data_IF_537287340473
#
_entry.id   IF_537287340473
#
_cell.length_a   1.000
_cell.length_b   1.000
_cell.length_c   1.000
_cell.angle_alpha   90.00
_cell.angle_beta   90.00
_cell.angle_gamma   90.00
#
_symmetry.space_group_name_H-M   'P 1'
#
loop_
_entity.id
_entity.type
_entity.pdbx_description
1 polymer ?
#
# COMPACT_ATOMS: atom_id res chain seq x y z
N UNK A 1 -16.14 17.37 -10.92
CA UNK A 1 -14.86 17.28 -10.67
C UNK A 1 -14.67 16.43 -9.99
N UNK A 2 -13.52 15.42 -9.67
CA UNK A 2 -13.12 14.33 -8.94
C UNK A 2 -12.61 15.24 -8.14
N UNK A 3 -12.79 15.42 -6.32
CA UNK A 3 -12.13 15.62 -5.34
C UNK A 3 -11.02 14.90 -4.88
N UNK A 4 -10.13 15.33 -4.72
CA UNK A 4 -9.01 14.40 -4.71
C UNK A 4 -8.14 14.62 -2.96
N UNK A 5 -7.95 13.67 -2.24
CA UNK A 5 -6.88 13.60 -1.18
C UNK A 5 -6.04 12.90 -1.47
N UNK A 6 -4.53 13.98 -1.37
CA UNK A 6 -3.41 13.03 -1.56
C UNK A 6 -2.65 12.90 0.00
N UNK A 7 -2.00 11.65 0.17
CA UNK A 7 -1.62 11.37 1.17
C UNK A 7 0.08 10.43 0.51
N UNK A 8 1.27 11.50 1.38
CA UNK A 8 2.30 10.41 1.16
C UNK A 8 3.71 11.74 1.88
N UNK A 9 4.47 11.27 2.74
CA UNK A 9 5.14 11.67 3.54
C UNK A 9 6.33 12.29 2.99
N UNK A 10 6.38 12.52 1.41
CA UNK A 10 7.61 13.31 0.69
C UNK A 10 6.87 14.09 0.26
N UNK A 11 7.14 15.20 0.61
CA UNK A 11 6.68 16.62 0.24
C UNK A 11 6.48 17.17 -1.58
N UNK A 12 8.04 16.51 -2.17
CA UNK A 12 8.24 16.55 -3.27
C UNK A 12 7.57 16.10 -4.03
N UNK A 13 7.50 14.50 -3.89
CA UNK A 13 6.63 13.56 -4.35
C UNK A 13 4.85 14.44 -4.58
N UNK A 14 4.03 14.92 -3.13
CA UNK A 14 3.11 15.27 -3.12
C UNK A 14 3.19 16.68 -4.19
N UNK A 15 4.00 17.55 -3.98
CA UNK A 15 4.21 18.56 -5.45
C UNK A 15 4.08 18.07 -6.91
N UNK A 16 5.35 17.27 -7.16
CA UNK A 16 4.49 16.14 -8.30
C UNK A 16 3.30 15.83 -8.50
N UNK A 17 2.55 15.08 -7.88
CA UNK A 17 1.51 14.29 -7.99
C UNK A 17 0.51 16.01 -8.48
N UNK A 18 0.13 16.21 -7.30
CA UNK A 18 -0.49 17.78 -7.72
C UNK A 18 -0.33 18.51 -9.10
N UNK A 19 0.96 18.62 -9.42
CA UNK A 19 1.35 19.23 -10.79
C UNK A 19 0.18 18.30 -12.09
N UNK A 20 0.55 17.04 -11.52
CA UNK A 20 0.35 16.06 -12.91
C UNK A 20 -1.01 16.21 -12.95
N UNK A 21 -2.20 15.90 -11.69
CA UNK A 21 -3.37 16.02 -11.66
C UNK A 21 -4.03 17.60 -12.04
N UNK A 22 -3.68 18.33 -11.66
CA UNK A 22 -3.92 20.19 -12.08
C UNK A 22 -3.87 20.20 -13.57
N UNK A 23 -2.76 19.11 -14.21
CA UNK A 23 -2.96 19.58 -15.66
C UNK A 23 -4.04 18.95 -16.52
N UNK A 24 -5.05 18.28 -15.72
CA UNK A 24 -6.17 17.33 -16.02
C UNK A 24 -7.54 18.08 -15.60
N UNK A 25 -8.48 18.57 -16.46
CA UNK A 25 -9.03 19.49 -16.08
C UNK A 25 -10.34 18.93 -14.94
N UNK A 26 -10.62 17.17 -14.78
CA UNK A 26 -11.35 16.98 -14.23
C UNK A 26 -11.39 16.21 -13.07
N UNK A 27 -10.08 16.86 -12.58
CA UNK A 27 -8.98 16.54 -11.00
C UNK A 27 -9.06 17.76 -10.56
N UNK A 28 -9.28 17.97 -9.40
CA UNK A 28 -9.11 18.89 -8.14
C UNK A 28 -8.52 18.30 -7.00
N UNK A 29 -7.20 18.66 -6.13
CA UNK A 29 -6.73 17.94 -5.11
C UNK A 29 -7.25 18.89 -4.57
N UNK A 30 -7.72 18.81 -3.46
CA UNK A 30 -8.82 19.78 -2.60
C UNK A 30 -7.49 19.61 -1.02
N UNK A 31 -6.99 18.11 -0.88
CA UNK A 31 -6.61 18.18 0.49
C UNK A 31 -5.12 17.40 0.74
N UNK A 32 -4.15 17.47 1.44
CA UNK A 32 -2.86 16.84 1.22
C UNK A 32 -2.72 16.46 2.90
N UNK A 33 -2.17 15.34 3.21
CA UNK A 33 -2.09 14.29 4.34
C UNK A 33 -0.31 14.18 4.15
N UNK A 34 0.38 14.09 5.29
CA UNK A 34 2.05 13.76 5.56
C UNK A 34 2.03 12.06 6.13
N UNK A 35 0.85 11.97 6.73
CA UNK A 35 0.66 10.77 7.40
C UNK A 35 -0.83 10.36 7.28
N UNK A 36 -0.94 8.94 7.82
CA UNK A 36 -2.31 8.25 8.04
C UNK A 36 -3.09 8.66 8.85
N UNK A 37 -2.85 9.55 9.90
CA UNK A 37 -3.70 9.47 10.88
C UNK A 37 -4.13 11.54 10.42
N UNK A 38 -3.34 11.94 9.55
CA UNK A 38 -3.35 13.12 9.44
C UNK A 38 -4.57 12.79 8.07
N UNK A 39 -4.48 12.02 6.98
CA UNK A 39 -5.52 11.53 6.27
C UNK A 39 -6.61 11.39 6.79
N UNK A 40 -6.88 10.18 7.67
CA UNK A 40 -7.66 9.72 8.41
C UNK A 40 -8.91 10.92 8.72
N UNK A 41 -8.00 12.53 9.49
CA UNK A 41 -8.92 13.26 9.78
C UNK A 41 -9.59 14.09 8.69
N UNK A 42 -8.85 14.19 7.95
CA UNK A 42 -9.42 15.04 6.68
C UNK A 42 -10.24 14.33 5.78
N UNK A 43 -10.37 12.86 6.06
CA UNK A 43 -11.51 12.19 4.70
C UNK A 43 -12.83 11.79 6.35
N UNK A 44 -13.08 12.36 7.30
CA UNK A 44 -14.02 12.59 8.53
C UNK A 44 -14.45 13.65 8.20
N UNK A 45 -13.72 14.93 8.13
CA UNK A 45 -14.10 16.35 8.02
C UNK A 45 -14.66 16.71 6.63
N UNK A 46 -13.93 15.98 5.95
CA UNK A 46 -15.03 16.20 4.21
C UNK A 46 -15.28 14.82 3.80
N UNK A 47 -15.54 15.06 2.30
CA UNK A 47 -16.07 14.44 1.44
C UNK A 47 -15.02 14.19 0.44
N UNK A 48 -14.67 13.26 -0.39
CA UNK A 48 -13.66 13.21 -1.06
C UNK A 48 -14.14 11.93 -2.28
N UNK A 49 -13.78 11.81 -3.41
CA UNK A 49 -14.04 11.07 -4.40
C UNK A 49 -13.23 9.79 -4.25
N UNK A 50 -11.70 10.75 -4.69
CA UNK A 50 -10.92 9.80 -4.33
C UNK A 50 -9.71 9.99 -3.31
N UNK A 51 -9.20 9.00 -2.84
CA UNK A 51 -7.73 9.36 -1.91
C UNK A 51 -6.52 8.50 -2.82
N UNK A 52 -5.46 9.04 -3.02
CA UNK A 52 -4.18 9.10 -3.79
C UNK A 52 -3.38 8.24 -2.12
N UNK A 53 -2.86 7.31 -2.00
CA UNK A 53 -2.14 6.61 -0.73
C UNK A 53 -0.95 6.46 -1.08
N UNK A 54 0.55 7.30 -0.20
CA UNK A 54 1.92 6.18 -0.17
C UNK A 54 1.26 4.92 0.80
N UNK A 55 1.76 4.19 0.21
CA UNK A 55 1.87 3.21 1.60
C UNK A 55 3.31 2.84 2.55
N UNK A 56 4.28 3.92 2.60
CA UNK A 56 5.89 3.94 3.12
C UNK A 56 5.30 4.81 4.31
N UNK A 57 3.89 5.54 4.72
CA UNK A 57 4.19 6.60 5.09
C UNK A 57 3.86 6.08 6.73
N UNK A 58 4.72 7.00 7.56
CA UNK A 58 4.65 7.08 9.45
C UNK A 58 3.54 6.72 9.41
N UNK A 59 3.22 6.35 11.02
CA UNK A 59 1.51 6.32 11.52
C UNK A 59 0.95 5.16 11.15
N UNK A 60 -0.32 5.34 11.03
CA UNK A 60 -1.11 4.40 10.18
C UNK A 60 -0.85 4.33 9.17
N UNK A 61 -0.46 3.29 8.67
CA UNK A 61 0.03 3.13 7.29
C UNK A 61 -0.36 1.68 6.42
N UNK A 62 0.29 1.55 4.87
CA UNK A 62 -0.18 -0.07 5.19
C UNK A 62 -1.27 -0.32 4.56
N UNK A 63 -1.90 -1.60 4.71
CA UNK A 63 -2.94 -2.49 4.83
C UNK A 63 -3.69 -2.27 5.75
N UNK A 64 -3.52 -1.60 6.92
CA UNK A 64 -4.44 -1.41 8.26
C UNK A 64 -5.04 0.27 8.01
N UNK A 65 -4.34 1.06 7.33
CA UNK A 65 -4.50 2.14 6.46
C UNK A 65 -5.76 2.34 5.94
N UNK A 66 -5.55 1.52 4.64
CA UNK A 66 -6.56 1.11 3.57
C UNK A 66 -8.18 0.18 4.25
N UNK A 67 -7.58 -0.61 5.21
CA UNK A 67 -8.36 -1.09 6.01
C UNK A 67 -9.92 -0.02 6.61
N UNK A 68 -8.57 1.09 7.44
CA UNK A 68 -9.44 1.58 8.09
C UNK A 68 -10.32 2.95 7.25
N UNK A 69 -9.62 3.48 5.84
CA UNK A 69 -10.42 4.15 5.24
C UNK A 69 -11.83 3.70 4.83
N UNK A 70 -11.66 2.61 4.28
CA UNK A 70 -12.18 1.71 3.69
C UNK A 70 -14.07 1.56 5.00
N UNK A 71 -13.55 1.17 6.14
CA UNK A 71 -14.68 1.35 7.16
C UNK A 71 -15.20 2.78 7.63
N UNK A 72 -14.39 3.85 7.59
CA UNK A 72 -14.94 5.12 7.71
C UNK A 72 -15.72 5.60 6.58
N UNK A 73 -15.06 5.64 5.30
CA UNK A 73 -15.79 5.87 4.62
C UNK A 73 -15.93 5.01 3.04
N UNK A 74 -17.01 3.89 3.42
CA UNK A 74 -17.24 2.85 2.22
C UNK A 74 -17.25 3.34 0.96
N UNK A 75 -17.50 4.34 0.77
CA UNK A 75 -17.66 5.10 -1.08
C UNK A 75 -16.35 6.05 -1.37
N UNK A 76 -15.47 6.12 -0.32
CA UNK A 76 -14.42 6.45 -0.85
C UNK A 76 -13.26 5.50 -1.74
N UNK A 77 -12.96 6.11 -2.80
CA UNK A 77 -11.94 5.68 -4.02
C UNK A 77 -10.68 5.17 -3.56
N UNK A 78 -9.90 4.56 -3.39
CA UNK A 78 -8.66 4.39 -2.58
C UNK A 78 -7.50 3.98 -4.05
N UNK A 79 -6.59 4.83 -4.34
CA UNK A 79 -5.49 4.30 -5.50
C UNK A 79 -4.49 4.66 -4.20
N UNK A 80 -3.64 2.97 -4.41
CA UNK A 80 -2.45 3.11 -3.42
C UNK A 80 -1.03 3.39 -4.43
N UNK A 81 -0.46 4.17 -4.29
CA UNK A 81 0.87 4.15 -4.98
C UNK A 81 1.93 3.43 -3.77
N UNK A 82 3.03 2.89 -4.65
CA UNK A 82 3.97 1.93 -3.81
C UNK A 82 5.27 1.93 -4.82
N UNK A 83 6.71 2.07 -3.82
CA UNK A 83 7.60 1.98 -4.87
C UNK A 83 8.12 0.73 -5.27
N UNK A 84 6.93 -0.68 -4.65
CA UNK A 84 7.11 -2.14 -5.52
C UNK A 84 5.95 -2.23 -6.31
N UNK A 85 6.23 -2.73 -7.41
CA UNK A 85 5.68 -3.33 -8.37
C UNK A 85 5.22 -4.61 -7.76
N UNK A 86 5.35 -5.64 -6.64
CA UNK A 86 4.85 -6.74 -6.13
C UNK A 86 3.65 -6.79 -6.66
N UNK A 87 3.11 -8.23 -7.42
CA UNK A 87 1.85 -7.96 -8.05
C UNK A 87 0.97 -9.11 -6.70
N UNK A 88 1.60 -9.38 -5.83
CA UNK A 88 1.12 -10.38 -4.49
C UNK A 88 1.07 -9.34 -3.18
N UNK A 89 1.31 -8.27 -3.41
CA UNK A 89 1.06 -7.29 -2.57
C UNK A 89 0.10 -5.82 -3.30
N UNK A 90 0.07 -6.00 -4.03
CA UNK A 90 -1.00 -5.48 -4.56
C UNK A 90 -2.54 -6.02 -4.82
N UNK A 91 -2.26 -7.51 -4.65
CA UNK A 91 -3.53 -8.16 -5.02
C UNK A 91 -4.35 -8.26 -3.03
N UNK A 92 -3.50 -8.00 -2.26
CA UNK A 92 -3.70 -8.08 -0.42
C UNK A 92 -3.93 -6.10 -0.38
N UNK A 93 -3.84 -5.41 -1.36
CA UNK A 93 -4.13 -3.79 -1.23
C UNK A 93 -5.73 -3.90 -1.69
N UNK A 94 -5.63 -4.49 -3.19
CA UNK A 94 -7.38 -4.76 -3.11
C UNK A 94 -8.25 -5.45 -2.68
N UNK A 95 -7.57 -6.49 -1.86
CA UNK A 95 -8.29 -7.36 -1.16
C UNK A 95 -8.87 -6.51 0.62
N UNK A 96 -8.07 -5.60 0.97
CA UNK A 96 -8.27 -4.75 1.50
C UNK A 96 -9.28 -3.86 1.89
N UNK A 97 -9.51 -3.52 0.18
CA UNK A 97 -10.34 -2.54 -0.02
C UNK A 97 -9.91 -1.32 -0.81
N UNK A 98 -8.85 -0.95 -1.52
CA UNK A 98 -8.34 -0.53 -2.30
C UNK A 98 -9.32 -0.49 -3.68
N UNK A 99 -9.36 0.37 -4.62
CA UNK A 99 -9.96 0.60 -6.06
C UNK A 99 -8.97 0.21 -6.98
N UNK A 100 -7.48 0.49 -6.86
CA UNK A 100 -6.42 0.47 -7.77
C UNK A 100 -4.70 0.41 -7.20
N UNK A 101 -3.79 0.19 -7.72
CA UNK A 101 -2.45 0.14 -7.52
C UNK A 101 -1.72 0.18 -8.59
N UNK A 102 -0.96 1.08 -8.28
CA UNK A 102 0.14 2.34 -9.26
C UNK A 102 1.56 1.77 -8.55
N UNK A 103 3.08 1.52 -9.44
CA UNK A 103 4.28 1.76 -9.12
C UNK A 103 4.16 3.49 -8.93
N UNK A 104 5.19 3.42 -7.78
CA UNK A 104 5.51 5.06 -7.97
C UNK A 104 6.65 5.67 -9.12
N UNK A 105 7.09 4.91 -9.76
CA UNK A 105 8.04 4.42 -11.00
C UNK A 105 7.32 5.21 -11.88
N UNK A 106 5.93 4.68 -12.07
CA UNK A 106 4.92 4.98 -13.45
C UNK A 106 4.43 6.09 -13.80
N UNK A 107 4.99 6.27 -15.15
CA UNK A 107 4.67 7.57 -16.41
C UNK A 107 3.51 8.29 -15.43
N UNK A 108 3.74 9.65 -15.58
CA UNK A 108 2.25 10.68 -15.34
C UNK A 108 1.23 9.94 -15.81
N UNK A 109 0.99 9.73 -17.03
CA UNK A 109 0.30 9.61 -18.05
C UNK A 109 -0.54 8.20 -17.77
N UNK A 110 0.08 7.63 -17.06
CA UNK A 110 -0.02 5.77 -16.25
C UNK A 110 -1.05 6.61 -15.05
N UNK A 111 -0.57 7.39 -14.14
CA UNK A 111 -1.03 7.90 -12.90
C UNK A 111 -2.52 8.58 -14.01
N UNK A 112 -2.68 9.29 -14.21
CA UNK A 112 -3.65 10.10 -14.94
C UNK A 112 -4.85 8.52 -15.41
N UNK A 113 -4.87 8.28 -16.30
CA UNK A 113 -4.96 6.65 -16.66
C UNK A 113 -5.98 5.87 -15.36
N UNK A 114 -5.26 5.33 -14.78
CA UNK A 114 -5.61 5.04 -13.10
C UNK A 114 -6.87 5.86 -12.37
N UNK A 115 -6.20 7.05 -12.46
CA UNK A 115 -7.33 8.18 -11.78
C UNK A 115 -8.48 7.80 -11.87
N UNK A 116 -8.48 8.16 -13.42
CA UNK A 116 -9.73 7.95 -14.74
C UNK A 116 -10.07 6.56 -14.55
N UNK A 117 -9.96 5.34 -14.14
CA UNK A 117 -10.63 4.51 -14.11
C UNK A 117 -11.04 3.81 -12.66
N UNK A 118 -10.23 4.74 -11.78
CA UNK A 118 -10.64 4.40 -10.10
C UNK A 118 -11.76 5.63 -9.94
N UNK A 119 -11.65 7.08 -10.17
CA UNK A 119 -12.83 7.72 -10.21
C UNK A 119 -13.91 7.45 -10.72
N UNK A 120 -14.25 6.65 -12.18
CA UNK A 120 -15.41 6.08 -12.89
C UNK A 120 -15.96 4.75 -11.86
N UNK A 121 -15.31 4.40 -10.59
CA UNK A 121 -15.85 2.92 -10.38
C UNK A 121 -15.36 1.70 -11.01
N UNK A 122 -14.23 1.18 -11.61
CA UNK A 122 -13.54 0.51 -12.21
C UNK A 122 -12.39 0.32 -10.93
N UNK A 123 -11.77 -0.97 -11.54
CA UNK A 123 -10.46 -0.87 -10.78
C UNK A 123 -9.04 -1.44 -11.03
N UNK A 124 -8.06 -0.45 -10.79
CA UNK A 124 -6.81 -0.17 -11.57
C UNK A 124 -5.63 -1.16 -10.79
N UNK A 125 -5.24 -2.19 -11.46
CA UNK A 125 -4.27 -2.89 -11.47
C UNK A 125 -3.90 -3.81 -12.52
N UNK A 126 -2.14 -4.02 -12.32
CA UNK A 126 -1.69 -4.36 -13.28
C UNK A 126 -1.83 -6.04 -13.81
N UNK A 127 -1.34 -6.06 -14.78
CA UNK A 127 -1.61 -7.94 -15.40
C UNK A 127 -1.21 -8.85 -14.14
N UNK A 128 0.46 -8.91 -14.16
CA UNK A 128 0.47 -9.64 -12.81
C UNK A 128 -0.11 -9.79 -11.67
N UNK A 129 -0.30 -8.94 -11.20
CA UNK A 129 -1.37 -8.79 -9.57
C UNK A 129 -2.94 -9.09 -9.72
N UNK A 130 -3.22 -8.81 -11.35
CA UNK A 130 -4.78 -9.63 -11.67
C UNK A 130 -4.71 -11.08 -11.78
N UNK A 131 -3.71 -11.03 -12.29
CA UNK A 131 -3.17 -13.05 -12.59
C UNK A 131 -2.88 -13.55 -11.29
N UNK A 132 -2.42 -12.76 -9.92
CA UNK A 132 -2.49 -13.37 -8.88
C UNK A 132 -3.43 -13.69 -8.03
N UNK A 133 -4.45 -12.25 -8.23
CA UNK A 133 -5.92 -12.54 -7.69
C UNK A 133 -6.79 -13.63 -8.10
N UNK A 134 -6.37 -14.14 -9.22
CA UNK A 134 -6.95 -15.25 -9.77
C UNK A 134 -6.87 -16.50 -9.24
N UNK A 135 -4.99 -16.73 -9.33
CA UNK A 135 -4.36 -17.87 -9.12
C UNK A 135 -4.21 -18.23 -7.48
N UNK A 136 -5.49 -18.13 -6.79
CA UNK A 136 -5.49 -18.21 -5.54
C UNK A 136 -5.06 -19.67 -5.23
N UNK A 137 -4.03 -20.42 -5.80
CA UNK A 137 -3.33 -21.16 -5.12
C UNK A 137 -2.67 -21.08 -3.59
N UNK A 138 -3.24 -21.47 -2.48
CA UNK A 138 -2.43 -21.63 -1.00
C UNK A 138 -0.92 -21.56 -0.97
N UNK A 139 -0.43 -20.56 -1.55
CA UNK A 139 0.81 -20.78 -1.10
C UNK A 139 1.17 -20.59 0.03
N UNK A 140 1.93 -20.74 1.34
CA UNK A 140 2.26 -20.46 2.53
C UNK A 140 2.18 -19.38 3.02
N UNK A 141 3.16 -18.35 2.16
CA UNK A 141 2.44 -16.89 2.49
C UNK A 141 1.43 -16.05 2.27
N UNK A 142 0.28 -16.96 1.77
CA UNK A 142 -0.94 -16.45 1.93
C UNK A 142 -1.78 -16.68 3.19
N UNK A 143 -1.46 -17.36 4.42
CA UNK A 143 -1.01 -17.84 5.53
C UNK A 143 -0.62 -16.81 6.65
N UNK A 144 0.37 -15.79 6.23
CA UNK A 144 0.95 -14.38 6.78
C UNK A 144 -0.71 -13.63 6.91
N UNK A 145 -0.80 -12.59 8.30
CA UNK A 145 -1.68 -12.00 8.56
C UNK A 145 -0.88 -10.64 7.95
N UNK A 146 -1.59 -9.77 7.80
CA UNK A 146 -1.28 -8.72 6.77
C UNK A 146 0.01 -8.27 7.69
N UNK A 147 -0.09 -7.92 8.91
CA UNK A 147 0.93 -7.34 9.73
C UNK A 147 2.21 -8.37 9.55
N UNK A 148 2.52 -9.63 9.81
CA UNK A 148 3.37 -10.02 9.30
C UNK A 148 3.44 -10.22 8.22
N UNK A 149 3.14 -9.88 6.91
CA UNK A 149 3.48 -9.56 6.01
C UNK A 149 4.34 -8.52 5.44
N UNK A 150 4.12 -7.24 6.12
CA UNK A 150 4.19 -5.96 6.43
C UNK A 150 5.87 -6.48 6.71
N UNK A 151 6.03 -6.69 8.04
CA UNK A 151 7.05 -7.08 8.57
C UNK A 151 7.94 -7.96 7.72
N UNK A 152 7.74 -8.88 7.33
CA UNK A 152 8.36 -9.46 5.95
C UNK A 152 8.86 -8.68 5.02
N UNK A 153 8.65 -8.16 4.25
CA UNK A 153 9.11 -7.32 3.70
C UNK A 153 9.56 -6.51 3.99
N UNK A 154 9.70 -5.61 5.05
CA UNK A 154 10.91 -4.87 5.68
C UNK A 154 11.94 -5.61 6.03
N UNK A 155 11.93 -6.69 6.62
CA UNK A 155 12.92 -7.88 7.09
C UNK A 155 14.10 -8.31 5.92
N UNK A 156 13.05 -7.99 4.25
CA UNK A 156 13.71 -8.66 3.12
C UNK A 156 14.26 -7.85 2.67
N UNK A 157 14.00 -6.02 3.03
CA UNK A 157 14.14 -4.64 2.36
C UNK A 157 15.39 -4.80 3.17
N UNK A 158 16.04 -5.67 4.40
CA UNK A 158 17.15 -5.66 5.06
C UNK A 158 17.32 -4.86 6.22
N UNK A 159 16.11 -4.29 6.85
CA UNK A 159 15.84 -3.33 7.94
C UNK A 159 15.78 -4.37 8.92
N UNK A 160 16.30 -3.91 10.31
CA UNK A 160 16.63 -4.17 11.55
C UNK A 160 15.24 -4.06 12.54
N UNK A 161 15.10 -5.56 13.44
CA UNK A 161 13.89 -5.08 14.31
C UNK A 161 13.64 -3.99 14.75
N UNK A 162 14.41 -3.14 15.16
CA UNK A 162 14.03 -1.72 15.71
C UNK A 162 14.19 -1.35 14.90
N UNK A 163 14.45 -0.77 13.54
CA UNK A 163 14.22 0.26 12.13
C UNK A 163 12.53 0.05 12.01
N UNK A 164 12.42 -1.29 11.79
CA UNK A 164 11.08 -2.25 11.73
C UNK A 164 9.85 -1.56 12.87
N UNK A 165 10.33 -1.91 13.95
CA UNK A 165 9.79 -1.10 15.31
C UNK A 165 9.20 0.11 14.95
N UNK A 166 10.19 1.37 14.97
CA UNK A 166 10.18 2.99 14.23
C UNK A 166 9.24 3.16 13.35
N UNK A 167 9.42 2.15 12.31
CA UNK A 167 8.73 2.51 11.06
C UNK A 167 7.05 1.86 11.49
N UNK A 168 7.07 1.08 11.81
CA UNK A 168 5.57 0.35 11.91
C UNK A 168 4.80 0.68 13.05
N UNK A 169 5.39 1.26 13.88
CA UNK A 169 4.95 1.71 15.70
C UNK A 169 4.81 0.75 16.87
N UNK A 170 5.85 -0.22 16.80
CA UNK A 170 5.55 -1.99 17.23
C UNK A 170 6.76 -1.62 18.49
N UNK A 171 6.75 -2.30 19.68
CA UNK A 171 7.61 -2.42 19.90
C UNK A 171 9.16 -3.48 19.18
N UNK A 172 10.29 -3.78 19.74
CA UNK A 172 11.22 -4.53 19.00
C UNK A 172 10.63 -6.26 19.37
N UNK A 173 10.23 -5.92 20.83
CA UNK A 173 10.03 -7.16 20.94
C UNK A 173 8.81 -7.84 20.41
N UNK A 174 7.59 -7.31 20.02
CA UNK A 174 6.50 -7.30 19.28
C UNK A 174 7.06 -7.67 17.69
N UNK A 175 7.91 -7.06 17.01
CA UNK A 175 8.59 -7.55 15.78
C UNK A 175 8.98 -8.16 15.32
N UNK A 176 9.67 -8.93 16.90
CA UNK A 176 10.79 -10.40 17.12
C UNK A 176 9.39 -11.32 17.02
N UNK A 177 8.22 -11.04 17.46
CA UNK A 177 7.42 -11.85 17.82
C UNK A 177 6.42 -12.20 16.12
N UNK A 178 6.75 -11.38 15.70
CA UNK A 178 5.77 -11.39 14.08
C UNK A 178 6.74 -12.42 13.31
N UNK A 179 8.19 -11.90 13.25
CA UNK A 179 9.26 -12.26 12.99
C UNK A 179 9.36 -14.00 13.06
N UNK A 180 9.41 -14.00 14.07
CA UNK A 180 9.32 -15.84 14.62
C UNK A 180 8.07 -16.45 14.21
N UNK A 181 6.85 -15.87 14.28
CA UNK A 181 5.57 -15.91 13.58
C UNK A 181 5.59 -16.42 11.58
N UNK A 182 6.44 -15.65 11.15
CA UNK A 182 6.66 -15.77 9.60
C UNK A 182 7.47 -16.97 9.31
N UNK A 183 8.82 -17.57 10.21
CA UNK A 183 9.57 -18.38 9.78
C UNK A 183 9.07 -19.19 9.85
N UNK A 184 8.07 -19.70 11.05
CA UNK A 184 7.08 -20.91 11.41
C UNK A 184 6.07 -21.26 10.27
N UNK A 185 5.53 -20.31 9.91
CA UNK A 185 4.29 -20.07 9.10
C UNK A 185 5.14 -21.05 7.66
N UNK A 186 6.26 -19.98 7.05
CA UNK A 186 7.26 -20.32 5.34
C UNK A 186 7.89 -21.44 5.90
N UNK A 187 8.17 -21.92 7.03
CA UNK A 187 8.83 -23.09 7.40
C UNK A 187 10.23 -22.75 6.85
N UNK A 188 10.71 -21.86 7.30
CA UNK A 188 12.26 -21.50 7.31
C UNK A 188 12.89 -21.22 8.54
N UNK A 189 14.24 -21.47 8.38
CA UNK A 189 15.20 -21.74 10.02
C UNK A 189 15.33 -20.16 9.95
N UNK A 190 15.46 -19.75 9.22
CA UNK A 190 16.87 -18.12 9.36
C UNK A 190 16.22 -16.90 8.34
N UNK A 191 16.51 -15.79 8.26
CA UNK A 191 16.16 -14.36 7.70
C UNK A 191 17.09 -14.97 6.47
N UNK A 192 18.27 -15.16 6.55
CA UNK A 192 18.83 -15.91 5.34
C UNK A 192 17.60 -16.76 4.00
N UNK A 193 17.17 -17.44 4.56
CA UNK A 193 16.09 -18.48 3.86
C UNK A 193 14.65 -17.66 3.84
N UNK A 194 14.63 -16.90 4.73
CA UNK A 194 13.29 -16.39 4.13
C UNK A 194 13.68 -15.11 3.39
N UNK A 195 14.44 -14.67 3.18
CA UNK A 195 14.91 -13.56 1.95
C UNK A 195 15.13 -14.33 0.50
N UNK A 196 15.86 -15.67 0.35
CA UNK A 196 15.57 -16.60 -0.96
C UNK A 196 14.11 -16.55 -1.09
N UNK A 197 13.35 -17.64 -0.09
CA UNK A 197 11.65 -17.69 0.36
C UNK A 197 10.68 -16.65 -1.33
N UNK A 198 11.07 -15.21 -0.16
CA UNK A 198 10.39 -14.16 -0.62
C UNK A 198 11.24 -13.88 -2.28
N UNK A 199 12.53 -14.12 -2.69
CA UNK A 199 12.69 -13.42 -4.27
C UNK A 199 12.06 -15.08 -5.00
N UNK A 200 12.14 -16.35 -4.69
CA UNK A 200 11.78 -17.29 -5.44
C UNK A 200 10.30 -17.17 -5.45
N UNK A 201 9.34 -16.66 -4.26
CA UNK A 201 8.16 -16.58 -4.54
C UNK A 201 7.39 -15.16 -5.48
N UNK A 202 8.55 -14.09 -5.60
CA UNK A 202 8.10 -12.92 -6.02
C UNK A 202 7.35 -12.01 -4.88
N UNK A 203 8.15 -12.35 -3.59
CA UNK A 203 7.63 -11.21 -2.77
C UNK A 203 7.72 -9.79 -2.66
N UNK A 204 8.60 -9.85 -3.52
CA UNK A 204 10.00 -8.54 -3.28
C UNK A 204 10.64 -8.49 -4.25
N UNK A 205 11.02 -7.37 -4.89
CA UNK A 205 11.67 -7.10 -6.25
C UNK A 205 12.18 -5.64 -6.18
#
# INVERSE_FOLDING_TARGET
MTRIVLADDHKIVRDGLKRILAAVPEFEVQAEAADGDELLKLVKAADYDVAVVDMSMPGLAGLALIKRLRSEKPKLRILVLSMHGESQYAARVLKAGASGYLNKDSAAEQLVAAMRKVASGGVHIGEAAAASLVAAEKSPHEALSDREFEVLRLLVDGLGPTEIGERLHLSVKTVSTHKTRILEKLNVGSTAELVRYALEHKLVG
#
